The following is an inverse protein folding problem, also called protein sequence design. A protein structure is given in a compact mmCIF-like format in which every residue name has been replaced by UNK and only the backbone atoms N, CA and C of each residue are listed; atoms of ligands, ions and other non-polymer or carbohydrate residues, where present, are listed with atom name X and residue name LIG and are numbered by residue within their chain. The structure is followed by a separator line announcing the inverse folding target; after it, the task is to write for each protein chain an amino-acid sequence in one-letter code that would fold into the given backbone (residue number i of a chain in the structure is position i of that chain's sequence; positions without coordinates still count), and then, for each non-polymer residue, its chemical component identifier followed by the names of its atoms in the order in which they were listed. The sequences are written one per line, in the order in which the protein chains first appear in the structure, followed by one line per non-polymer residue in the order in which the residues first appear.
data_IF_058955933044
#
_entry.id   IF_058955933044
#
_cell.length_a   1.000
_cell.length_b   1.000
_cell.length_c   1.000
_cell.angle_alpha   90.00
_cell.angle_beta   90.00
_cell.angle_gamma   90.00
#
_symmetry.space_group_name_H-M   'P 1'
#
loop_
_entity.id
_entity.type
_entity.pdbx_description
1 polymer ?
#
# COMPACT_ATOMS: atom_id res chain seq x y z
N UNK A 1 81.79 49.53 26.29
CA UNK A 1 80.88 48.92 24.88
C UNK A 1 79.72 48.43 25.80
N UNK A 2 78.23 48.77 25.78
CA UNK A 2 77.52 48.50 26.94
C UNK A 2 76.19 47.75 25.97
N UNK A 3 76.06 46.30 26.40
CA UNK A 3 75.04 45.52 25.61
C UNK A 3 73.89 46.02 25.96
N UNK A 4 72.99 46.59 26.41
CA UNK A 4 71.36 46.75 26.38
C UNK A 4 70.61 45.42 26.08
N UNK A 5 69.78 44.23 26.79
CA UNK A 5 69.73 43.43 26.37
C UNK A 5 67.78 43.59 26.64
N UNK A 6 67.03 43.77 25.65
CA UNK A 6 65.62 43.72 25.29
C UNK A 6 65.20 42.55 25.96
N UNK A 7 64.05 42.46 26.54
CA UNK A 7 63.09 41.32 27.29
C UNK A 7 62.57 41.10 26.17
N UNK A 8 62.29 39.57 25.96
CA UNK A 8 61.39 38.65 25.32
C UNK A 8 60.06 38.85 25.78
N UNK A 9 59.01 39.13 25.66
CA UNK A 9 57.31 38.81 26.36
C UNK A 9 57.17 37.46 25.50
N UNK A 10 56.98 36.56 26.25
CA UNK A 10 55.91 35.39 25.65
C UNK A 10 54.37 35.37 26.52
N UNK A 11 54.14 36.35 24.80
CA UNK A 11 52.09 35.70 24.77
C UNK A 11 51.45 34.45 25.37
N UNK A 12 51.45 34.37 26.99
CA UNK A 12 50.41 33.10 27.13
C UNK A 12 49.29 33.46 26.34
N UNK A 13 49.06 32.70 25.42
CA UNK A 13 47.75 32.37 24.58
C UNK A 13 46.68 31.60 25.57
N UNK A 14 45.55 31.86 26.09
CA UNK A 14 44.70 31.41 26.58
C UNK A 14 43.42 30.57 26.42
N UNK A 15 44.45 29.58 26.25
CA UNK A 15 43.82 28.39 25.59
C UNK A 15 42.28 27.87 26.08
N UNK A 16 41.68 28.15 26.60
CA UNK A 16 40.21 27.98 27.61
C UNK A 16 39.98 28.72 26.59
N UNK A 17 39.46 30.07 26.36
CA UNK A 17 38.95 30.99 25.50
C UNK A 17 38.66 30.37 24.12
N UNK A 18 39.78 29.86 23.47
CA UNK A 18 39.79 29.12 22.41
C UNK A 18 39.20 27.81 22.38
N UNK A 19 39.06 27.15 23.33
CA UNK A 19 38.58 25.83 23.55
C UNK A 19 36.90 25.96 23.76
N UNK A 20 36.14 27.28 24.17
CA UNK A 20 34.94 27.10 24.49
C UNK A 20 34.22 27.97 23.13
N UNK A 21 35.42 28.56 22.60
CA UNK A 21 35.20 29.09 21.15
C UNK A 21 34.61 27.98 20.35
N UNK A 22 35.56 26.86 19.87
CA UNK A 22 35.35 25.77 19.17
C UNK A 22 34.38 25.03 19.77
N UNK A 23 33.91 24.82 20.86
CA UNK A 23 32.97 24.38 21.65
C UNK A 23 31.45 24.66 21.14
N UNK A 24 31.47 26.23 21.45
CA UNK A 24 30.28 26.78 20.63
C UNK A 24 30.19 26.93 19.03
N UNK A 25 30.94 26.90 18.23
CA UNK A 25 31.10 27.05 16.74
C UNK A 25 30.60 25.36 16.07
N UNK A 26 31.13 24.40 16.81
CA UNK A 26 30.38 22.95 16.72
C UNK A 26 29.10 22.39 17.02
N UNK A 27 28.53 23.20 18.18
CA UNK A 27 27.18 23.45 19.06
C UNK A 27 26.49 24.08 17.77
N UNK A 28 26.77 25.41 17.08
CA UNK A 28 26.06 26.06 16.17
C UNK A 28 26.03 24.93 14.90
N UNK A 29 27.33 24.58 14.50
CA UNK A 29 27.29 24.03 13.10
C UNK A 29 26.39 22.70 13.44
N UNK A 30 26.53 21.78 14.40
CA UNK A 30 25.27 20.62 15.15
C UNK A 30 23.83 21.41 14.86
N UNK A 31 23.60 22.83 15.48
CA UNK A 31 21.77 22.91 15.03
C UNK A 31 22.00 23.36 13.75
N UNK A 32 22.85 24.25 13.07
CA UNK A 32 22.51 24.31 11.64
C UNK A 32 22.49 23.31 10.69
N UNK A 33 22.95 21.92 11.53
CA UNK A 33 23.05 20.33 10.24
C UNK A 33 21.37 19.96 10.71
N UNK A 34 20.91 19.89 12.15
CA UNK A 34 19.66 19.57 12.51
C UNK A 34 18.64 20.36 11.66
N UNK A 35 18.77 21.38 11.48
CA UNK A 35 17.90 22.83 10.60
C UNK A 35 17.47 22.50 9.54
N UNK A 36 18.34 21.71 8.32
CA UNK A 36 18.44 21.45 7.42
C UNK A 36 18.07 19.97 6.83
N UNK A 37 17.50 19.32 7.44
CA UNK A 37 17.16 17.78 6.62
C UNK A 37 16.12 18.53 5.67
N UNK A 38 16.70 17.74 4.54
CA UNK A 38 15.34 17.85 3.11
C UNK A 38 14.16 17.42 3.55
N UNK A 39 13.61 18.48 3.34
CA UNK A 39 11.49 17.56 3.55
C UNK A 39 11.48 17.15 2.63
N UNK A 40 12.05 15.60 2.46
CA UNK A 40 11.80 14.84 1.04
C UNK A 40 10.27 15.76 0.62
N UNK A 41 9.70 16.40 -0.34
CA UNK A 41 8.11 16.56 -0.33
C UNK A 41 7.49 15.47 -0.68
N UNK A 42 6.46 15.39 0.12
CA UNK A 42 5.38 14.04 -0.35
C UNK A 42 5.13 14.18 -1.29
N UNK A 43 5.74 13.49 -2.07
CA UNK A 43 4.87 13.74 -3.95
C UNK A 43 3.32 12.90 -3.62
N UNK A 44 2.61 13.89 -4.24
CA UNK A 44 1.27 13.77 -4.56
C UNK A 44 0.92 12.75 -5.45
N UNK A 45 1.38 11.74 -4.95
CA UNK A 45 0.89 10.49 -5.55
C UNK A 45 -0.43 10.53 -6.51
N UNK A 46 -0.56 11.05 -7.36
CA UNK A 46 -1.90 11.25 -8.63
C UNK A 46 -2.56 10.12 -8.17
N UNK A 47 -3.34 9.55 -7.89
CA UNK A 47 -4.88 8.61 -7.33
C UNK A 47 -4.53 7.79 -8.96
N UNK A 48 -4.25 6.87 -9.44
CA UNK A 48 -4.66 6.32 -10.40
C UNK A 48 -6.17 6.20 -10.48
N UNK A 49 -6.66 6.06 -11.76
CA UNK A 49 -7.92 5.72 -11.46
C UNK A 49 -7.90 4.99 -13.31
N UNK A 50 -8.60 3.78 -13.37
CA UNK A 50 -8.56 2.99 -14.99
C UNK A 50 -9.44 3.62 -15.90
N UNK A 51 -8.96 4.32 -17.14
CA UNK A 51 -10.09 4.72 -17.78
C UNK A 51 -11.55 3.79 -17.74
N UNK A 52 -12.60 3.89 -18.74
CA UNK A 52 -13.98 3.36 -18.81
C UNK A 52 -13.74 2.31 -19.32
N UNK A 53 -14.35 1.09 -19.07
CA UNK A 53 -14.14 -0.26 -19.10
C UNK A 53 -13.14 -1.24 -18.55
N UNK A 54 -12.64 -1.93 -19.02
CA UNK A 54 -11.50 -2.96 -18.54
C UNK A 54 -10.23 -2.62 -18.51
N UNK A 55 -9.58 -1.09 -18.72
CA UNK A 55 -8.33 -0.85 -18.92
C UNK A 55 -8.03 -0.97 -17.42
N UNK A 56 -7.53 -1.66 -16.38
CA UNK A 56 -6.81 -1.32 -15.21
C UNK A 56 -5.47 -2.11 -15.78
N UNK A 57 -4.42 -0.78 -15.22
CA UNK A 57 -3.16 -1.45 -15.13
C UNK A 57 -2.75 -2.34 -13.82
N UNK A 58 -2.08 -3.28 -14.72
CA UNK A 58 -1.52 -4.42 -13.50
C UNK A 58 -0.27 -3.90 -13.19
N UNK A 59 0.22 -4.19 -11.67
CA UNK A 59 1.49 -3.85 -11.12
C UNK A 59 1.90 -4.90 -9.91
N UNK A 60 3.65 -5.31 -10.19
CA UNK A 60 3.88 -5.84 -9.06
C UNK A 60 3.59 -5.16 -7.83
N UNK A 61 2.97 -6.07 -6.67
CA UNK A 61 2.78 -5.77 -5.26
C UNK A 61 3.71 -5.27 -4.69
N UNK A 62 5.04 -5.73 -4.97
CA UNK A 62 6.51 -4.82 -4.40
C UNK A 62 6.27 -3.23 -4.68
N UNK A 63 6.05 -2.86 -6.48
CA UNK A 63 5.78 -2.08 -6.58
C UNK A 63 5.14 -0.61 -6.31
N UNK A 64 4.24 -1.28 -5.18
CA UNK A 64 2.95 -0.68 -4.29
C UNK A 64 3.14 -0.92 -3.00
N UNK A 65 4.87 -1.21 -2.52
CA UNK A 65 5.02 -1.48 -1.03
C UNK A 65 4.05 -2.68 -0.61
N UNK A 66 3.94 -3.96 -1.47
CA UNK A 66 2.85 -5.01 -0.67
C UNK A 66 4.16 -6.43 -0.69
N UNK A 67 3.90 -6.95 0.60
CA UNK A 67 4.77 -8.16 0.25
C UNK A 67 4.01 -9.56 -0.65
N UNK A 68 5.04 -9.26 -1.68
CA UNK A 68 4.03 -10.91 -2.71
C UNK A 68 4.09 -11.93 -2.38
N UNK A 69 4.67 -12.40 -1.10
CA UNK A 69 4.59 -13.69 -0.65
C UNK A 69 3.22 -13.71 0.26
N UNK A 70 3.31 -13.22 1.19
CA UNK A 70 1.58 -12.58 1.84
C UNK A 70 0.51 -13.06 1.06
N UNK A 71 0.53 -11.75 -0.16
CA UNK A 71 -0.34 -11.38 -0.92
C UNK A 71 -0.52 -13.24 -1.89
N UNK A 72 0.44 -14.01 -2.56
CA UNK A 72 0.37 -15.05 -2.44
C UNK A 72 -0.41 -16.20 -1.92
N UNK A 73 0.26 -16.09 -0.43
CA UNK A 73 -0.52 -17.08 0.62
C UNK A 73 -2.06 -17.01 0.52
N UNK A 74 -2.62 -15.42 0.35
CA UNK A 74 -3.74 -15.09 0.49
C UNK A 74 -4.75 -15.64 -0.71
N UNK A 75 -4.00 -15.55 -2.03
CA UNK A 75 -4.11 -15.55 -3.09
C UNK A 75 -4.75 -17.74 -3.08
N UNK A 76 -3.26 -18.35 -2.56
CA UNK A 76 -3.84 -20.01 -2.73
C UNK A 76 -5.06 -19.91 -1.98
N UNK A 77 -5.09 -19.09 -0.64
CA UNK A 77 -5.91 -19.60 0.70
C UNK A 77 -7.68 -19.56 0.00
N UNK A 78 -7.65 -18.48 -0.78
CA UNK A 78 -8.78 -18.25 -1.33
C UNK A 78 -9.38 -19.21 -2.53
N UNK A 79 -8.27 -19.38 -2.76
CA UNK A 79 -8.46 -20.79 -4.35
C UNK A 79 -9.16 -21.78 -3.46
N UNK A 80 -8.20 -22.26 -2.58
CA UNK A 80 -8.72 -23.64 -1.63
C UNK A 80 -9.34 -23.63 -1.01
N UNK A 81 -9.89 -22.39 -0.68
CA UNK A 81 -11.57 -22.16 0.19
C UNK A 81 -12.80 -21.56 -0.59
N UNK A 82 -12.99 -23.08 -1.74
CA UNK A 82 -13.84 -22.10 -2.28
C UNK A 82 -15.98 -22.69 -1.61
N UNK A 83 -17.17 -21.57 -2.32
CA UNK A 83 -17.99 -21.80 -1.29
C UNK A 83 -18.45 -23.46 -1.60
N UNK A 84 -18.93 -23.96 -0.49
CA UNK A 84 -19.62 -25.14 -0.28
C UNK A 84 -20.68 -25.81 -0.98
N UNK A 85 -21.43 -24.23 -1.61
CA UNK A 85 -22.70 -24.63 -1.68
C UNK A 85 -22.19 -25.39 -3.36
N UNK A 86 -23.70 -26.04 -3.96
CA UNK A 86 -23.76 -26.63 -5.46
C UNK A 86 -23.11 -26.02 -6.02
N UNK A 87 -22.33 -26.64 -7.49
CA UNK A 87 -21.80 -25.70 -8.85
C UNK A 87 -23.17 -25.41 -9.67
N UNK A 88 -24.11 -26.26 -9.74
CA UNK A 88 -25.58 -26.45 -10.32
C UNK A 88 -26.36 -25.17 -9.09
N UNK A 89 -26.24 -23.84 -9.78
CA UNK A 89 -26.81 -22.84 -9.41
C UNK A 89 -28.26 -22.66 -9.14
N UNK A 90 -28.70 -23.69 -9.73
CA UNK A 90 -30.42 -24.33 -9.17
C UNK A 90 -30.72 -24.57 -8.06
N UNK A 91 -30.10 -25.34 -7.99
CA UNK A 91 -29.64 -26.40 -6.52
C UNK A 91 -29.36 -25.76 -6.08
N UNK A 92 -28.61 -24.75 -5.50
CA UNK A 92 -27.70 -23.79 -4.54
C UNK A 92 -29.21 -22.90 -4.08
N UNK A 93 -29.89 -22.17 -5.00
CA UNK A 93 -30.81 -20.89 -4.89
C UNK A 93 -32.32 -21.96 -4.24
N UNK A 94 -32.64 -23.35 -4.82
CA UNK A 94 -33.67 -23.97 -4.09
C UNK A 94 -33.08 -24.40 -2.74
N UNK A 95 -31.99 -24.43 -2.41
CA UNK A 95 -31.45 -24.69 -1.09
C UNK A 95 -31.58 -23.38 -0.28
N UNK A 96 -31.30 -22.46 -0.77
CA UNK A 96 -31.52 -21.03 0.15
C UNK A 96 -32.53 -20.70 0.71
N UNK A 97 -34.01 -21.01 -0.54
CA UNK A 97 -35.11 -20.23 -0.48
C UNK A 97 -35.97 -21.68 -0.37
N UNK A 98 -35.35 -22.70 0.93
CA UNK A 98 -36.20 -23.56 0.79
C UNK A 98 -37.40 -23.54 1.94
N UNK A 99 -37.39 -22.21 2.70
CA UNK A 99 -38.37 -21.91 3.29
C UNK A 99 -39.06 -21.22 3.22
N UNK A 100 -39.40 -20.29 1.72
CA UNK A 100 -40.29 -19.48 1.50
C UNK A 100 -41.28 -20.28 0.49
N UNK A 101 -42.60 -19.46 1.20
CA UNK A 101 -43.59 -20.10 0.38
C UNK A 101 -43.72 -19.48 -0.57
N UNK A 102 -44.48 -20.02 -1.65
CA UNK A 102 -44.63 -19.96 -3.20
C UNK A 102 -43.31 -19.51 -4.58
N UNK A 103 -41.90 -19.76 -3.58
CA UNK A 103 -40.81 -19.89 -3.84
C UNK A 103 -40.89 -20.81 -5.38
N UNK A 104 -40.46 -19.70 -6.81
CA UNK A 104 -39.81 -20.17 -7.85
C UNK A 104 -38.76 -19.98 -8.26
N UNK A 105 -38.09 -20.38 -9.09
CA UNK A 105 -36.86 -20.15 -10.23
C UNK A 105 -37.89 -19.65 -11.63
N UNK A 106 -37.09 -17.74 -11.47
CA UNK A 106 -38.09 -17.18 -12.63
C UNK A 106 -36.56 -17.09 -13.64
N UNK A 107 -36.83 -17.58 -14.67
CA UNK A 107 -35.62 -17.93 -16.48
C UNK A 107 -34.33 -18.87 -15.85
N UNK A 108 -33.58 -18.56 -16.83
CA UNK A 108 -32.55 -19.87 -16.79
C UNK A 108 -31.38 -19.69 -15.68
N UNK A 109 -31.08 -20.96 -15.47
CA UNK A 109 -29.78 -20.48 -14.06
C UNK A 109 -28.41 -21.18 -15.00
N UNK A 110 -27.36 -20.52 -14.50
CA UNK A 110 -26.29 -21.23 -15.40
C UNK A 110 -24.97 -21.58 -14.09
N UNK A 111 -24.29 -22.66 -14.72
CA UNK A 111 -23.58 -23.79 -13.63
C UNK A 111 -22.92 -22.23 -12.96
N UNK A 112 -22.29 -22.83 -11.80
CA UNK A 112 -20.70 -21.49 -11.00
C UNK A 112 -19.95 -21.56 -11.74
N UNK A 113 -18.56 -20.79 -12.08
CA UNK A 113 -17.58 -20.86 -12.11
C UNK A 113 -17.10 -21.34 -11.24
N UNK A 114 -15.19 -21.94 -11.19
CA UNK A 114 -14.55 -21.77 -10.62
C UNK A 114 -14.23 -20.38 -9.57
N UNK A 115 -13.51 -20.92 -8.24
CA UNK A 115 -13.24 -19.16 -7.51
C UNK A 115 -12.43 -18.29 -8.58
N UNK A 116 -12.76 -17.05 -8.57
CA UNK A 116 -12.06 -15.90 -9.17
C UNK A 116 -11.89 -14.91 -8.37
N UNK A 117 -11.27 -14.21 -8.64
CA UNK A 117 -10.89 -12.57 -8.09
C UNK A 117 -9.95 -12.10 -8.26
N UNK A 118 -9.94 -10.90 -7.95
CA UNK A 118 -8.77 -9.66 -8.61
C UNK A 118 -8.32 -9.14 -6.90
N UNK A 119 -7.29 -8.70 -6.91
CA UNK A 119 -6.82 -7.48 -5.62
C UNK A 119 -6.64 -6.42 -6.24
N UNK A 120 -7.01 -5.46 -5.21
CA UNK A 120 -6.69 -4.24 -5.93
C UNK A 120 -5.87 -2.88 -4.98
N UNK A 121 -4.77 -2.50 -5.62
CA UNK A 121 -4.04 -1.60 -4.75
C UNK A 121 -3.67 -0.06 -5.44
N UNK A 122 -4.58 0.82 -5.08
CA UNK A 122 -4.02 2.24 -5.00
C UNK A 122 -4.53 2.57 -6.30
N UNK A 123 -5.62 1.50 -6.86
CA UNK A 123 -6.39 1.65 -8.65
C UNK A 123 -5.46 0.92 -9.53
N UNK A 124 -4.35 -0.08 -9.06
CA UNK A 124 -3.98 -0.98 -10.11
C UNK A 124 -4.46 -2.37 -9.33
N UNK A 125 -4.13 -3.61 -10.75
CA UNK A 125 -4.57 -4.48 -10.23
C UNK A 125 -3.33 -5.41 -9.33
N UNK A 126 -3.43 -6.45 -8.31
CA UNK A 126 -1.91 -6.94 -7.90
C UNK A 126 -2.20 -8.35 -8.03
N UNK A 127 -3.08 -8.92 -8.15
CA UNK A 127 -3.33 -9.78 -8.36
C UNK A 127 -4.52 -10.64 -8.75
N UNK A 128 -4.52 -11.55 -9.71
CA UNK A 128 -5.89 -12.09 -10.32
C UNK A 128 -5.93 -13.38 -10.35
N UNK A 129 -7.04 -14.18 -10.28
CA UNK A 129 -6.90 -15.72 -10.40
C UNK A 129 -8.24 -16.07 -10.87
N UNK A 130 -8.60 -17.42 -11.23
CA UNK A 130 -9.50 -17.56 -12.21
C UNK A 130 -9.80 -16.81 -13.36
N UNK A 131 -11.01 -16.86 -14.14
CA UNK A 131 -11.84 -16.35 -14.94
C UNK A 131 -13.15 -14.97 -14.74
N UNK A 132 -11.85 -13.98 -14.03
CA UNK A 132 -12.14 -12.42 -13.73
C UNK A 132 -13.33 -12.09 -14.66
N UNK A 133 -13.63 -12.60 -16.05
CA UNK A 133 -14.31 -11.90 -17.02
C UNK A 133 -15.57 -12.74 -17.18
N UNK A 134 -15.67 -13.64 -16.71
CA UNK A 134 -16.79 -14.77 -16.36
C UNK A 134 -17.69 -13.80 -16.18
N UNK A 135 -18.82 -14.27 -16.41
CA UNK A 135 -20.61 -13.03 -15.99
C UNK A 135 -20.71 -14.37 -15.01
N UNK A 136 -21.05 -14.33 -14.23
CA UNK A 136 -21.70 -14.68 -12.62
C UNK A 136 -23.09 -14.35 -12.24
N UNK A 137 -24.15 -15.12 -11.59
CA UNK A 137 -24.62 -14.61 -10.64
C UNK A 137 -24.22 -14.50 -9.42
N UNK A 138 -24.12 -12.98 -9.14
CA UNK A 138 -23.31 -12.30 -8.19
C UNK A 138 -24.69 -11.83 -6.67
N UNK A 139 -26.07 -12.28 -7.15
CA UNK A 139 -26.73 -12.04 -5.70
C UNK A 139 -27.45 -10.71 -5.30
N UNK A 140 -27.05 -10.21 -4.22
CA UNK A 140 -26.75 -9.44 -3.45
C UNK A 140 -26.09 -7.86 -4.28
N UNK A 141 -24.73 -8.37 -4.86
CA UNK A 141 -23.89 -7.13 -5.29
C UNK A 141 -25.16 -6.24 -6.31
N UNK A 142 -25.64 -7.12 -6.93
CA UNK A 142 -27.18 -6.00 -7.99
C UNK A 142 -27.42 -5.15 -7.12
N UNK A 143 -27.85 -4.77 -5.67
CA UNK A 143 -28.35 -4.06 -4.98
C UNK A 143 -27.38 -2.97 -4.67
N UNK A 144 -25.89 -2.96 -4.46
CA UNK A 144 -24.99 -1.79 -4.12
C UNK A 144 -25.17 -1.06 -5.94
N UNK A 145 -25.40 -1.86 -6.76
CA UNK A 145 -25.59 -0.71 -8.42
C UNK A 145 -26.76 -0.16 -8.49
N UNK A 146 -27.68 -0.31 -7.37
CA UNK A 146 -29.11 0.65 -7.58
C UNK A 146 -28.87 1.83 -6.42
N UNK A 147 -28.04 1.60 -5.53
CA UNK A 147 -28.04 2.56 -4.14
C UNK A 147 -26.58 3.79 -4.82
N UNK A 148 -26.56 3.91 -6.67
CA UNK A 148 -25.52 4.77 -6.36
C UNK A 148 -26.68 5.64 -7.64
#
# INVERSE_FOLDING_TARGET
MTLKRTPFILTKFNNLRFFKALSSLLFLFLIFSLSFSPVEGISKQSLYFPSKGDAWEKRKPEDLGMNSKLLQEAVEFARENPSKDPKDLKKAIERSSSREPFFSILGPTKERGETNGIVIKNGYIVAEWGDTKRVDMTFSVTKSYLST
#
